data_IF_233636774294
#
_entry.id   IF_233636774294
#
_cell.length_a   1.000
_cell.length_b   1.000
_cell.length_c   1.000
_cell.angle_alpha   90.00
_cell.angle_beta   90.00
_cell.angle_gamma   90.00
#
_symmetry.space_group_name_H-M   'P 1'
#
loop_
_entity.id
_entity.type
_entity.pdbx_description
1 polymer ?
#
# COMPACT_ATOMS: atom_id res chain seq x y z
N UNK A 1 -1.54 12.46 21.75
CA UNK A 1 -0.49 10.68 20.53
C UNK A 1 -1.90 10.35 20.40
N UNK A 2 -2.33 9.86 19.23
CA UNK A 2 -3.27 9.13 18.97
C UNK A 2 -3.24 7.55 19.51
N UNK A 3 -4.58 7.06 20.22
CA UNK A 3 -4.40 5.91 20.64
C UNK A 3 -4.00 4.56 19.56
N UNK A 4 -3.48 5.03 18.72
CA UNK A 4 -3.75 4.10 17.39
C UNK A 4 -3.06 2.85 17.57
N UNK A 5 -2.22 2.23 18.39
CA UNK A 5 -1.85 1.02 18.26
C UNK A 5 -2.70 -0.21 18.96
N UNK A 6 -3.77 0.10 19.47
CA UNK A 6 -4.70 -1.43 20.27
C UNK A 6 -5.62 -1.65 18.91
N UNK A 7 -5.94 -0.89 17.71
CA UNK A 7 -7.09 -0.63 17.16
C UNK A 7 -6.52 -1.54 15.51
N UNK A 8 -5.06 -2.11 15.66
CA UNK A 8 -5.13 -1.98 14.16
C UNK A 8 -5.13 -3.49 13.99
N UNK A 9 -5.83 -4.24 13.03
CA UNK A 9 -6.35 -5.73 12.51
C UNK A 9 -5.30 -6.36 12.51
N UNK A 10 -3.99 -6.57 12.16
CA UNK A 10 -2.85 -7.35 12.03
C UNK A 10 -2.56 -7.68 14.16
N UNK A 11 -2.53 -6.56 14.58
CA UNK A 11 -2.14 -6.71 16.07
C UNK A 11 -3.07 -7.91 16.70
N UNK A 12 -4.40 -7.22 16.31
CA UNK A 12 -5.85 -7.93 16.70
C UNK A 12 -5.54 -9.53 16.57
N UNK A 13 -5.38 -9.63 15.29
CA UNK A 13 -5.56 -11.03 14.55
C UNK A 13 -4.68 -11.73 15.35
N UNK A 14 -3.16 -11.34 16.09
CA UNK A 14 -2.34 -11.58 16.94
C UNK A 14 -2.56 -12.19 17.99
N UNK A 15 -3.48 -10.93 18.87
CA UNK A 15 -4.25 -11.13 19.66
C UNK A 15 -4.90 -12.51 20.17
N UNK A 16 -5.80 -13.02 18.94
CA UNK A 16 -6.52 -13.84 18.83
C UNK A 16 -5.55 -15.03 18.98
N UNK A 17 -4.80 -15.24 17.93
CA UNK A 17 -4.43 -16.07 17.77
C UNK A 17 -3.56 -16.58 18.79
N UNK A 18 -3.08 -15.51 19.72
CA UNK A 18 -1.93 -16.22 21.08
C UNK A 18 -3.14 -16.53 22.00
N UNK A 19 -4.82 -16.26 21.80
CA UNK A 19 -5.64 -16.55 22.58
C UNK A 19 -5.90 -15.61 24.17
N UNK A 20 -5.53 -14.66 23.46
CA UNK A 20 -5.95 -13.48 24.62
C UNK A 20 -7.61 -13.52 25.34
N UNK A 21 -7.62 -13.86 26.50
CA UNK A 21 -8.39 -14.02 28.01
C UNK A 21 -9.02 -12.83 28.32
N UNK A 22 -8.54 -11.78 27.85
CA UNK A 22 -8.73 -9.95 28.77
C UNK A 22 -9.77 -9.79 28.39
N UNK A 23 -10.35 -9.75 29.44
CA UNK A 23 -12.15 -8.37 28.88
C UNK A 23 -11.61 -6.86 29.01
N UNK A 24 -11.68 -6.09 27.40
CA UNK A 24 -11.41 -4.62 27.33
C UNK A 24 -12.43 -4.07 28.03
N UNK A 25 -12.19 -2.80 28.35
CA UNK A 25 -13.10 -2.14 28.36
C UNK A 25 -12.77 -0.49 27.82
N UNK A 26 -13.50 -0.03 26.84
CA UNK A 26 -13.24 1.93 26.11
C UNK A 26 -14.12 2.32 26.56
N UNK A 27 -13.67 2.81 27.44
CA UNK A 27 -14.49 3.98 27.82
C UNK A 27 -14.02 5.62 26.83
N UNK A 28 -15.17 6.41 26.29
CA UNK A 28 -15.00 7.14 25.71
C UNK A 28 -16.09 8.49 25.64
N UNK A 29 -15.71 9.96 25.43
CA UNK A 29 -16.83 11.10 25.25
C UNK A 29 -17.69 10.72 24.55
N UNK A 30 -18.64 11.38 24.54
CA UNK A 30 -20.00 11.42 22.88
C UNK A 30 -19.50 12.75 22.67
N UNK A 31 -18.92 13.77 23.11
CA UNK A 31 -18.65 15.16 22.97
C UNK A 31 -16.84 15.19 22.67
N UNK A 32 -15.86 14.23 22.95
CA UNK A 32 -14.65 14.20 22.73
C UNK A 32 -14.69 15.03 21.05
N UNK A 33 -14.01 15.69 20.55
CA UNK A 33 -13.39 16.01 19.71
C UNK A 33 -12.07 15.82 19.52
N UNK A 34 -11.20 14.93 20.09
CA UNK A 34 -9.96 15.13 20.20
C UNK A 34 -9.84 13.61 19.37
N UNK A 35 -10.72 12.82 19.64
CA UNK A 35 -10.81 10.98 19.28
C UNK A 35 -11.39 10.23 19.21
N UNK A 36 -12.88 10.58 19.59
CA UNK A 36 -13.99 9.87 19.30
C UNK A 36 -13.58 9.05 18.45
N UNK A 37 -13.57 9.03 16.97
CA UNK A 37 -13.57 8.90 15.91
C UNK A 37 -12.38 7.49 16.08
N UNK A 38 -11.32 7.80 16.45
CA UNK A 38 -10.29 6.68 15.99
C UNK A 38 -10.89 5.55 17.58
N UNK A 39 -11.41 6.54 18.50
CA UNK A 39 -11.87 5.32 19.41
C UNK A 39 -13.32 4.44 18.84
N UNK A 40 -13.81 5.17 18.24
CA UNK A 40 -15.06 4.20 18.12
C UNK A 40 -14.34 3.38 16.82
N UNK A 41 -13.48 3.71 15.67
CA UNK A 41 -12.89 2.58 14.63
C UNK A 41 -12.46 1.51 15.32
N UNK A 42 -11.35 1.28 16.92
CA UNK A 42 -10.60 0.89 17.37
C UNK A 42 -11.69 -0.83 18.23
N UNK A 43 -12.80 0.06 18.37
CA UNK A 43 -13.62 -0.73 19.49
C UNK A 43 -14.37 -1.34 18.29
N UNK A 44 -15.01 -0.78 16.93
CA UNK A 44 -15.16 -1.72 15.21
C UNK A 44 -14.26 -2.82 14.97
N UNK A 45 -13.07 -2.44 15.13
CA UNK A 45 -11.86 -3.44 14.89
C UNK A 45 -11.68 -4.82 15.82
N UNK A 46 -11.78 -4.30 17.24
CA UNK A 46 -11.88 -5.14 18.23
C UNK A 46 -13.23 -6.11 18.22
N UNK A 47 -13.98 -5.47 17.62
CA UNK A 47 -15.14 -6.41 17.67
C UNK A 47 -14.81 -7.33 16.07
N UNK A 48 -14.87 -7.02 15.33
CA UNK A 48 -14.38 -7.83 13.90
C UNK A 48 -12.99 -8.70 14.43
N UNK A 49 -12.61 -8.62 14.93
CA UNK A 49 -11.35 -9.46 15.41
C UNK A 49 -11.69 -10.67 16.59
N UNK A 50 -13.43 -10.67 16.80
CA UNK A 50 -13.39 -11.65 17.70
C UNK A 50 -13.02 -11.75 19.39
N UNK A 51 -12.59 -9.81 20.05
CA UNK A 51 -12.04 -9.96 20.99
C UNK A 51 -13.19 -9.73 21.86
N UNK A 52 -13.11 -9.59 23.15
CA UNK A 52 -14.12 -9.35 24.25
C UNK A 52 -13.84 -8.02 24.62
N UNK A 53 -14.86 -6.91 24.05
CA UNK A 53 -14.77 -5.42 24.28
C UNK A 53 -15.99 -4.90 24.63
N UNK A 54 -16.29 -3.94 25.79
CA UNK A 54 -17.64 -3.36 26.12
C UNK A 54 -17.01 -1.55 25.84
N UNK A 55 -17.64 -1.45 24.85
CA UNK A 55 -17.08 -0.01 24.56
C UNK A 55 -18.42 0.99 25.96
N UNK A 56 -18.01 2.10 26.48
CA UNK A 56 -18.75 2.83 27.27
C UNK A 56 -18.50 4.04 26.58
N UNK A 57 -19.84 5.01 26.36
CA UNK A 57 -19.55 5.61 25.69
C UNK A 57 -20.73 7.08 26.57
N UNK A 58 -19.58 8.20 27.59
CA UNK A 58 -20.22 8.83 28.18
C UNK A 58 -21.18 9.82 27.61
N UNK A 59 -22.57 9.97 28.24
CA UNK A 59 -23.27 10.31 27.56
C UNK A 59 -23.69 11.55 28.93
N UNK A 60 -23.99 12.61 28.30
CA UNK A 60 -24.84 13.79 29.38
C UNK A 60 -24.96 13.45 30.17
N UNK A 61 -26.15 12.18 30.46
CA UNK A 61 -26.67 11.45 31.57
C UNK A 61 -25.81 10.57 32.56
N UNK A 62 -24.56 10.16 32.08
CA UNK A 62 -23.65 9.38 32.85
C UNK A 62 -22.66 10.73 33.44
N UNK A 63 -23.06 12.28 33.31
CA UNK A 63 -22.33 12.94 34.05
C UNK A 63 -22.32 13.28 35.69
N UNK A 64 -22.01 12.68 36.78
CA UNK A 64 -22.43 12.67 37.84
C UNK A 64 -21.40 14.31 39.06
N UNK A 65 -20.21 14.77 38.44
CA UNK A 65 -19.63 15.71 38.43
C UNK A 65 -18.20 14.86 39.85
N UNK A 66 -18.47 13.61 39.88
CA UNK A 66 -17.42 12.95 41.12
C UNK A 66 -16.80 11.61 40.11
N UNK A 67 -17.95 11.22 39.25
CA UNK A 67 -17.12 9.89 38.59
C UNK A 67 -16.54 10.51 36.96
N UNK A 68 -18.02 11.03 36.68
CA UNK A 68 -17.63 11.82 34.90
C UNK A 68 -18.35 13.15 35.07
N UNK A 69 -17.15 13.71 34.92
CA UNK A 69 -17.32 15.47 35.00
C UNK A 69 -17.35 15.84 33.56
N UNK A 70 -16.98 15.39 32.57
CA UNK A 70 -17.20 15.87 31.16
C UNK A 70 -18.10 14.63 30.14
N UNK A 71 -18.10 14.73 29.12
CA UNK A 71 -18.23 14.14 28.19
C UNK A 71 -17.53 14.59 26.99
N UNK A 72 -16.66 15.32 27.60
CA UNK A 72 -14.94 15.67 26.51
C UNK A 72 -14.29 14.57 26.58
N UNK A 73 -12.71 15.12 26.29
CA UNK A 73 -11.77 14.29 26.11
C UNK A 73 -11.46 13.85 27.90
N UNK A 74 -11.64 14.88 28.47
CA UNK A 74 -10.75 14.83 29.82
C UNK A 74 -12.15 13.93 30.48
N UNK A 75 -13.04 12.98 30.79
CA UNK A 75 -13.99 12.39 31.58
C UNK A 75 -13.69 12.61 32.84
N UNK A 76 -13.26 12.69 33.52
CA UNK A 76 -12.92 12.86 34.98
C UNK A 76 -12.32 12.26 36.13
N UNK A 77 -12.50 11.47 36.88
CA UNK A 77 -11.40 11.17 37.67
C UNK A 77 -11.36 9.46 37.07
N UNK A 78 -10.03 9.34 37.10
CA UNK A 78 -9.20 8.12 36.17
C UNK A 78 -9.34 7.55 37.27
N UNK A 79 -9.28 7.66 38.37
CA UNK A 79 -9.12 6.79 39.83
C UNK A 79 -10.59 5.86 39.47
N UNK A 80 -11.55 6.59 40.05
CA UNK A 80 -12.49 6.08 40.09
C UNK A 80 -13.06 5.40 38.91
N UNK A 81 -13.08 5.98 37.54
CA UNK A 81 -14.32 5.29 36.42
C UNK A 81 -13.37 3.52 36.11
N UNK A 82 -12.35 3.21 36.01
CA UNK A 82 -12.11 1.67 36.54
C UNK A 82 -13.18 0.80 37.32
N UNK A 83 -13.08 0.93 38.52
CA UNK A 83 -14.06 0.42 39.53
C UNK A 83 -15.78 1.48 38.93
N UNK A 84 -16.22 2.17 38.67
CA UNK A 84 -17.36 2.34 37.80
C UNK A 84 -17.46 1.29 37.01
N UNK A 85 -16.97 1.30 36.25
CA UNK A 85 -17.05 0.67 34.33
C UNK A 85 -16.95 -1.02 34.70
N UNK A 86 -15.73 -1.10 35.18
CA UNK A 86 -15.55 -2.72 35.60
C UNK A 86 -15.30 -3.21 36.90
N UNK A 87 -15.71 -2.85 37.67
CA UNK A 87 -16.27 -2.97 39.10
C UNK A 87 -16.12 -4.43 39.06
N UNK A 88 -17.58 -5.08 38.96
CA UNK A 88 -17.64 -6.15 38.98
C UNK A 88 -16.63 -7.64 38.20
N UNK A 89 -15.81 -7.02 36.82
CA UNK A 89 -14.99 -8.19 36.90
C UNK A 89 -13.77 -7.98 37.51
N UNK A 90 -13.35 -6.67 38.14
CA UNK A 90 -11.78 -6.69 38.74
C UNK A 90 -12.14 -6.65 40.75
N UNK A 91 -13.26 -6.59 41.20
CA UNK A 91 -13.26 -6.86 42.61
C UNK A 91 -13.05 -8.48 43.11
N UNK A 92 -12.44 -8.99 43.91
CA UNK A 92 -12.21 -10.24 44.37
C UNK A 92 -13.17 -11.06 44.52
N UNK A 93 -14.18 -10.60 45.25
CA UNK A 93 -15.55 -10.54 46.06
C UNK A 93 -16.68 -10.69 44.71
N UNK A 94 -16.45 -10.20 43.82
CA UNK A 94 -17.11 -10.71 42.56
C UNK A 94 -17.78 -11.94 42.26
N UNK A 95 -18.47 -12.61 42.15
CA UNK A 95 -19.15 -13.52 41.18
C UNK A 95 -18.86 -13.66 39.54
N UNK A 96 -18.57 -12.12 39.14
CA UNK A 96 -18.32 -12.08 37.90
C UNK A 96 -16.52 -11.75 37.94
N UNK A 97 -16.00 -12.14 38.85
CA UNK A 97 -14.84 -11.83 38.61
C UNK A 97 -13.84 -12.87 37.66
N UNK A 98 -12.84 -11.93 36.95
CA UNK A 98 -12.07 -12.87 35.93
C UNK A 98 -10.68 -13.34 36.75
N UNK A 99 -10.50 -14.85 36.93
CA UNK A 99 -9.33 -14.91 37.50
C UNK A 99 -8.67 -15.47 35.72
N UNK A 100 -7.07 -14.97 35.98
CA UNK A 100 -6.18 -15.59 34.84
C UNK A 100 -6.03 -16.94 35.39
N UNK A 101 -6.05 -17.94 34.66
CA UNK A 101 -5.50 -19.21 34.73
C UNK A 101 -4.78 -19.92 34.02
N UNK A 102 -3.76 -18.93 33.03
CA UNK A 102 -2.58 -18.84 32.24
C UNK A 102 -1.30 -18.13 33.05
N UNK A 103 -0.40 -18.62 32.38
CA UNK A 103 0.91 -17.27 33.23
C UNK A 103 0.63 -15.96 32.41
N UNK A 104 1.30 -15.31 33.22
CA UNK A 104 1.15 -13.55 32.18
C UNK A 104 2.50 -13.78 31.88
N UNK A 105 2.76 -12.51 30.80
CA UNK A 105 3.91 -12.11 30.39
C UNK A 105 5.08 -12.57 30.77
N UNK A 106 5.04 -11.33 32.64
CA UNK A 106 6.31 -11.51 33.82
C UNK A 106 6.47 -12.70 33.88
N UNK A 107 5.16 -14.27 33.91
CA UNK A 107 5.65 -14.85 34.82
C UNK A 107 5.95 -16.17 33.54
N UNK A 108 5.67 -15.79 32.25
CA UNK A 108 6.72 -16.65 31.38
C UNK A 108 8.15 -16.21 31.01
N UNK A 109 8.34 -14.66 31.15
CA UNK A 109 10.06 -14.42 31.00
C UNK A 109 10.62 -14.52 29.43
N UNK A 110 9.49 -14.74 28.57
CA UNK A 110 9.85 -15.18 27.28
C UNK A 110 9.58 -13.26 26.30
N UNK A 111 10.74 -13.65 25.34
CA UNK A 111 10.74 -12.63 24.32
C UNK A 111 9.31 -12.70 23.57
N UNK A 112 8.58 -11.09 23.27
CA UNK A 112 7.53 -10.83 22.86
C UNK A 112 8.20 -10.21 21.99
N UNK A 113 7.75 -10.56 20.40
CA UNK A 113 8.42 -10.33 19.03
C UNK A 113 7.34 -9.40 18.11
N UNK A 114 6.99 -8.32 17.51
CA UNK A 114 6.71 -7.39 16.76
C UNK A 114 7.21 -7.57 15.28
N UNK A 115 7.17 -7.85 14.75
CA UNK A 115 7.92 -7.52 13.85
C UNK A 115 7.28 -6.52 12.55
N UNK A 116 8.21 -5.46 11.96
CA UNK A 116 8.00 -4.69 10.86
C UNK A 116 8.39 -4.68 9.88
N UNK A 117 8.61 -3.89 8.85
CA UNK A 117 9.71 -3.94 7.48
C UNK A 117 10.74 -3.69 7.40
N UNK A 118 11.02 -3.21 8.80
CA UNK A 118 12.45 -2.90 8.59
C UNK A 118 13.08 -3.07 9.52
N UNK A 119 12.70 -4.72 10.46
CA UNK A 119 13.35 -4.94 11.95
C UNK A 119 11.97 -6.05 12.81
N UNK A 120 12.25 -5.96 14.08
CA UNK A 120 11.14 -6.05 14.76
C UNK A 120 11.63 -5.55 16.36
N UNK A 121 10.61 -5.14 16.98
CA UNK A 121 10.44 -4.74 17.80
C UNK A 121 10.22 -6.19 19.02
N UNK A 122 11.33 -6.01 20.13
CA UNK A 122 11.01 -7.28 20.75
C UNK A 122 11.03 -6.30 22.41
N UNK A 123 10.34 -7.04 22.92
CA UNK A 123 9.60 -6.72 24.59
C UNK A 123 10.20 -8.27 24.89
N UNK A 124 11.03 -7.89 26.10
CA UNK A 124 11.92 -9.12 26.53
C UNK A 124 11.29 -9.11 28.29
N UNK A 125 11.08 -9.70 28.35
CA UNK A 125 10.18 -9.97 30.53
C UNK A 125 11.47 -11.01 31.58
N UNK A 126 12.51 -11.48 30.50
CA UNK A 126 13.77 -11.78 31.59
C UNK A 126 13.89 -11.21 32.81
N UNK A 127 13.59 -9.85 32.99
CA UNK A 127 14.28 -8.98 34.14
C UNK A 127 13.60 -8.91 34.98
N UNK A 128 11.91 -9.60 35.11
CA UNK A 128 10.75 -9.29 36.09
C UNK A 128 9.66 -7.77 35.27
N UNK A 129 10.56 -7.37 34.69
CA UNK A 129 9.62 -5.86 33.89
C UNK A 129 9.71 -5.71 32.48
N UNK A 130 9.42 -5.18 31.42
CA UNK A 130 9.23 -5.20 30.15
C UNK A 130 10.50 -4.80 29.99
N UNK A 131 10.78 -4.98 28.76
CA UNK A 131 12.38 -4.45 28.30
C UNK A 131 12.32 -4.18 27.08
N UNK A 132 11.87 -3.38 26.48
CA UNK A 132 11.65 -2.91 25.17
C UNK A 132 13.11 -2.64 23.96
N UNK A 133 13.35 -3.09 23.15
CA UNK A 133 14.61 -2.98 22.09
C UNK A 133 13.97 -2.98 20.67
N UNK A 134 14.55 -2.39 19.48
CA UNK A 134 14.26 -3.01 18.46
C UNK A 134 15.62 -3.06 17.76
N UNK A 135 15.16 -4.46 17.00
CA UNK A 135 16.29 -5.74 16.36
C UNK A 135 16.12 -5.00 14.75
N UNK A 136 16.86 -4.25 14.06
CA UNK A 136 16.78 -3.97 12.95
C UNK A 136 17.03 -5.37 12.12
N UNK A 137 15.89 -5.37 10.69
CA UNK A 137 16.01 -6.79 10.36
C UNK A 137 17.36 -7.09 9.41
N UNK A 138 18.22 -7.79 9.46
CA UNK A 138 19.31 -8.04 8.65
C UNK A 138 19.13 -7.58 7.06
N UNK A 139 20.33 -7.68 7.01
CA UNK A 139 20.10 -6.64 5.61
C UNK A 139 20.10 -8.21 4.74
N UNK A 140 19.23 -7.85 3.57
CA UNK A 140 18.15 -8.94 2.80
C UNK A 140 19.38 -9.84 2.53
N UNK A 141 19.32 -11.14 2.57
CA UNK A 141 20.28 -11.76 2.05
C UNK A 141 20.25 -11.69 0.11
N UNK A 142 21.90 -11.53 0.09
CA UNK A 142 21.86 -12.03 -1.71
C UNK A 142 21.13 -13.42 -2.16
N UNK A 143 20.79 -12.97 -3.43
CA UNK A 143 20.55 -14.04 -4.29
C UNK A 143 21.20 -14.01 -5.30
N UNK A 144 22.17 -15.22 -5.32
CA UNK A 144 23.01 -15.22 -6.51
C UNK A 144 22.42 -15.16 -8.05
N UNK A 145 21.47 -15.86 -8.25
CA UNK A 145 20.13 -16.02 -9.34
C UNK A 145 18.80 -15.07 -8.50
N UNK A 146 18.65 -14.32 -9.75
CA UNK A 146 17.35 -13.48 -9.20
C UNK A 146 15.90 -14.05 -10.20
N UNK A 147 16.57 -14.86 -11.21
CA UNK A 147 15.50 -15.72 -11.93
C UNK A 147 15.51 -16.85 -11.15
N UNK A 148 16.32 -17.56 -9.97
CA UNK A 148 15.41 -18.62 -9.42
C UNK A 148 14.50 -18.02 -8.27
N UNK A 149 13.19 -17.98 -8.75
CA UNK A 149 12.26 -17.20 -7.70
C UNK A 149 11.96 -18.03 -6.92
N UNK A 150 11.75 -19.20 -7.09
CA UNK A 150 11.40 -20.66 -6.18
C UNK A 150 12.59 -20.85 -5.22
N UNK A 151 13.77 -19.85 -4.78
CA UNK A 151 14.51 -20.34 -3.83
C UNK A 151 14.20 -19.12 -2.75
N UNK A 152 14.42 -19.71 -1.63
CA UNK A 152 14.00 -19.05 -0.68
C UNK A 152 15.23 -19.24 0.72
N UNK A 153 15.82 -18.08 1.17
CA UNK A 153 16.59 -18.11 2.30
C UNK A 153 16.12 -18.10 3.82
N UNK A 154 16.25 -18.67 4.25
CA UNK A 154 15.64 -18.63 5.65
C UNK A 154 16.08 -17.95 6.85
N UNK A 155 15.66 -17.43 7.98
CA UNK A 155 16.07 -16.55 8.80
C UNK A 155 17.40 -16.88 9.57
N UNK A 156 17.43 -18.10 10.04
CA UNK A 156 19.24 -19.22 9.95
C UNK A 156 19.89 -19.36 8.93
N UNK A 157 19.90 -18.17 7.74
CA UNK A 157 20.81 -18.80 6.40
C UNK A 157 20.57 -19.67 5.50
N UNK A 158 19.67 -20.60 5.90
CA UNK A 158 19.43 -21.93 4.91
C UNK A 158 18.90 -21.41 3.49
N UNK A 159 18.91 -22.22 2.87
CA UNK A 159 18.35 -21.71 1.45
C UNK A 159 17.72 -23.26 1.30
N UNK A 160 16.44 -23.33 0.55
CA UNK A 160 15.56 -23.78 0.38
C UNK A 160 14.69 -23.71 -0.75
N UNK A 161 14.02 -24.64 -1.38
CA UNK A 161 12.60 -24.35 -2.36
C UNK A 161 11.53 -24.06 -1.43
N UNK A 162 10.45 -23.29 -1.90
CA UNK A 162 9.69 -22.95 -1.53
C UNK A 162 8.13 -23.99 -2.52
N UNK A 163 7.50 -24.24 -1.74
CA UNK A 163 6.37 -25.59 -2.19
C UNK A 163 5.23 -24.82 -1.55
N UNK A 164 5.17 -24.39 -1.29
CA UNK A 164 3.59 -23.14 -0.92
C UNK A 164 3.82 -21.70 -0.74
N UNK A 165 2.65 -20.81 -1.00
CA UNK A 165 2.73 -19.59 -0.73
C UNK A 165 3.55 -18.89 0.46
N UNK A 166 2.84 -19.90 1.57
CA UNK A 166 3.79 -19.45 2.45
C UNK A 166 5.02 -19.67 2.93
N UNK A 167 5.39 -20.52 2.42
CA UNK A 167 6.67 -20.39 2.02
C UNK A 167 8.03 -19.27 1.64
N UNK A 168 6.99 -19.16 0.41
CA UNK A 168 7.45 -17.86 -0.24
C UNK A 168 7.63 -16.54 0.55
N UNK A 169 6.93 -15.83 1.48
CA UNK A 169 6.74 -15.24 2.23
C UNK A 169 8.39 -14.41 2.45
N UNK A 170 8.72 -14.87 3.25
CA UNK A 170 10.31 -14.50 3.60
C UNK A 170 10.95 -13.88 2.37
N UNK A 171 10.54 -14.54 0.92
CA UNK A 171 11.69 -13.80 -0.46
C UNK A 171 10.69 -12.41 -0.76
N UNK A 172 9.34 -12.62 -0.62
CA UNK A 172 8.76 -11.61 -0.39
C UNK A 172 9.34 -10.37 0.02
N UNK A 173 9.63 -10.46 1.06
CA UNK A 173 10.20 -9.55 2.53
C UNK A 173 11.78 -9.17 2.01
N UNK A 174 12.48 -9.95 1.95
CA UNK A 174 13.94 -9.71 1.24
C UNK A 174 14.47 -8.89 -0.25
N UNK A 175 12.98 -9.16 -1.15
CA UNK A 175 12.43 -7.93 -2.53
C UNK A 175 12.41 -6.94 -1.98
N UNK A 176 11.65 -6.91 -0.96
CA UNK A 176 10.81 -5.20 -0.31
C UNK A 176 12.09 -4.56 0.34
N UNK A 177 13.10 -5.19 1.27
CA UNK A 177 14.11 -4.92 1.31
C UNK A 177 15.19 -4.57 0.52
N UNK A 178 15.62 -4.82 -0.52
CA UNK A 178 16.39 -4.79 -1.53
C UNK A 178 15.86 -3.98 -2.33
N UNK A 179 14.57 -3.44 -2.88
CA UNK A 179 13.87 -2.38 -3.38
C UNK A 179 13.87 -0.94 -2.41
N UNK A 180 13.66 -1.11 -1.34
CA UNK A 180 14.00 -0.40 -0.08
C UNK A 180 15.97 0.49 -0.30
N UNK A 181 16.81 -0.74 -0.22
CA UNK A 181 18.31 -0.25 -0.45
C UNK A 181 18.06 0.61 -1.66
N UNK A 182 17.28 0.23 -2.55
CA UNK A 182 17.88 1.14 -3.92
C UNK A 182 17.05 2.56 -4.13
N UNK A 183 15.51 2.37 -3.64
CA UNK A 183 14.89 3.42 -3.80
C UNK A 183 14.71 4.53 -2.55
N UNK A 184 15.32 3.86 -1.28
CA UNK A 184 14.97 4.64 0.00
C UNK A 184 13.81 3.92 0.50
N UNK A 185 13.67 3.86 2.23
CA UNK A 185 12.85 3.24 3.12
C UNK A 185 11.39 3.60 2.84
N UNK A 186 10.28 2.45 2.83
CA UNK A 186 8.93 3.36 2.07
C UNK A 186 8.44 4.08 3.59
N UNK A 187 7.81 4.64 3.47
CA UNK A 187 7.29 6.11 4.56
C UNK A 187 6.32 5.08 5.29
N UNK A 188 6.82 5.31 6.70
CA UNK A 188 6.17 4.65 7.91
C UNK A 188 4.47 5.61 7.65
N UNK A 189 3.50 4.88 7.93
CA UNK A 189 2.07 5.35 8.31
C UNK A 189 1.79 6.51 8.74
N UNK A 190 2.78 6.69 9.79
CA UNK A 190 2.32 8.20 10.61
C UNK A 190 3.04 9.28 9.39
N UNK A 191 3.28 9.05 8.93
CA UNK A 191 3.61 10.34 7.25
C UNK A 191 2.98 10.99 6.85
N UNK A 192 1.40 9.87 6.60
CA UNK A 192 0.17 10.30 6.35
C UNK A 192 -0.22 11.52 7.23
N UNK A 193 -0.64 12.75 6.17
CA UNK A 193 -1.45 13.82 6.29
C UNK A 193 -2.72 14.01 6.17
N UNK A 194 -3.93 14.72 6.70
CA UNK A 194 -4.76 14.99 5.87
C UNK A 194 -4.89 15.43 4.60
N UNK A 195 -5.52 14.94 3.65
CA UNK A 195 -5.24 14.65 2.09
C UNK A 195 -5.77 16.25 1.66
N UNK A 196 -6.11 16.88 2.06
CA UNK A 196 -6.05 18.79 1.77
C UNK A 196 -6.57 18.86 0.68
N UNK A 197 -7.82 17.99 -0.21
CA UNK A 197 -8.24 18.23 -1.40
C UNK A 197 -8.91 19.50 -1.80
N UNK A 198 -8.42 19.98 -2.80
CA UNK A 198 -8.77 21.35 -3.41
C UNK A 198 -8.92 21.30 -4.96
N UNK A 199 -10.07 21.07 -5.23
CA UNK A 199 -10.83 21.22 -6.56
C UNK A 199 -10.21 22.59 -7.18
N UNK A 200 -9.62 22.67 -8.29
CA UNK A 200 -9.36 24.00 -9.36
C UNK A 200 -10.24 24.17 -10.17
N UNK A 201 -10.70 22.67 -10.84
CA UNK A 201 -11.70 22.98 -11.93
C UNK A 201 -12.29 22.05 -12.14
N UNK A 202 -13.91 21.81 -12.30
CA UNK A 202 -14.65 21.17 -12.72
C UNK A 202 -15.23 21.22 -14.02
N UNK A 203 -15.40 20.52 -14.72
CA UNK A 203 -15.66 20.48 -16.34
C UNK A 203 -16.40 19.14 -16.52
N UNK A 204 -18.39 19.32 -17.37
CA UNK A 204 -19.08 18.33 -17.69
C UNK A 204 -18.65 17.80 -19.23
N UNK A 205 -17.93 16.92 -19.19
CA UNK A 205 -17.61 16.56 -20.84
C UNK A 205 -18.84 15.34 -21.52
N UNK A 206 -18.71 15.04 -22.60
CA UNK A 206 -19.82 14.34 -23.03
C UNK A 206 -19.95 13.16 -22.76
N UNK A 207 -21.31 12.13 -22.88
CA UNK A 207 -21.51 11.28 -21.91
C UNK A 207 -21.76 11.25 -20.71
N UNK A 208 -21.96 13.21 -20.71
CA UNK A 208 -22.22 12.89 -19.13
C UNK A 208 -21.23 12.75 -17.72
N UNK A 209 -19.98 12.71 -18.02
CA UNK A 209 -18.65 12.56 -17.24
C UNK A 209 -18.20 13.88 -16.79
N UNK A 210 -18.31 13.66 -15.48
CA UNK A 210 -17.61 14.92 -14.67
C UNK A 210 -15.87 14.66 -14.89
N UNK A 211 -14.75 15.74 -14.85
CA UNK A 211 -13.28 15.83 -14.61
C UNK A 211 -13.47 16.92 -13.95
N UNK A 212 -12.75 16.57 -13.26
CA UNK A 212 -12.09 17.26 -12.11
C UNK A 212 -10.82 17.75 -11.64
N UNK A 213 -10.14 19.15 -12.09
CA UNK A 213 -8.88 19.57 -11.98
C UNK A 213 -8.51 19.33 -10.62
N UNK A 214 -7.90 19.19 -9.89
CA UNK A 214 -7.90 18.88 -8.40
C UNK A 214 -6.33 18.63 -7.73
N UNK A 215 -6.01 18.71 -6.64
CA UNK A 215 -4.68 18.57 -6.09
C UNK A 215 -5.08 18.36 -4.55
N UNK A 216 -4.22 17.32 -3.93
CA UNK A 216 -4.32 16.65 -2.54
C UNK A 216 -2.35 16.27 -1.94
N UNK A 217 -3.14 16.72 -1.01
CA UNK A 217 -1.44 17.00 0.12
C UNK A 217 -1.09 15.40 0.31
N UNK A 218 0.32 14.82 0.25
CA UNK A 218 0.65 13.64 -0.04
C UNK A 218 1.45 13.37 1.59
N UNK A 219 2.30 14.53 1.84
CA UNK A 219 2.85 14.04 2.64
C UNK A 219 3.03 16.10 3.08
N UNK A 220 3.33 16.45 4.54
CA UNK A 220 3.59 17.46 5.01
C UNK A 220 4.10 18.83 4.30
N UNK A 221 4.92 18.41 3.35
CA UNK A 221 5.77 18.87 2.20
C UNK A 221 5.31 19.32 1.27
N UNK A 222 4.61 18.58 0.61
CA UNK A 222 3.99 18.24 -0.66
C UNK A 222 2.97 18.47 -1.12
N UNK A 223 2.62 18.45 -2.17
CA UNK A 223 0.89 18.89 -3.10
C UNK A 223 1.26 18.20 -4.22
N UNK A 224 0.39 16.93 -4.56
CA UNK A 224 0.10 16.59 -5.75
C UNK A 224 -0.66 16.95 -6.48
N UNK A 225 -0.57 17.28 -8.40
CA UNK A 225 -2.08 17.43 -8.88
C UNK A 225 -2.37 16.30 -9.43
N UNK A 226 -3.72 16.73 -9.73
CA UNK A 226 -4.29 15.20 -10.46
C UNK A 226 -5.58 15.45 -11.33
N UNK A 227 -6.53 14.64 -12.04
CA UNK A 227 -7.62 14.73 -12.85
C UNK A 227 -8.24 13.11 -12.14
N UNK A 228 -9.29 14.09 -11.66
CA UNK A 228 -10.16 12.71 -11.20
C UNK A 228 -11.24 12.83 -12.10
N UNK A 229 -11.69 11.85 -12.61
CA UNK A 229 -12.95 11.51 -13.85
C UNK A 229 -14.10 10.36 -13.07
N UNK A 230 -15.20 10.78 -13.02
CA UNK A 230 -16.60 10.25 -12.31
C UNK A 230 -17.33 10.16 -13.51
N UNK A 231 -17.78 9.11 -14.08
CA UNK A 231 -19.05 8.06 -14.75
C UNK A 231 -19.93 8.91 -14.32
N UNK A 232 -21.23 9.21 -15.14
CA UNK A 232 -22.87 9.30 -14.45
C UNK A 232 -23.26 8.48 -13.60
N UNK A 233 -22.93 7.29 -13.82
CA UNK A 233 -23.10 5.78 -13.15
C UNK A 233 -22.61 5.83 -11.55
N UNK A 234 -21.84 7.12 -11.38
CA UNK A 234 -21.45 7.16 -10.17
C UNK A 234 -21.89 7.63 -8.95
N UNK A 235 -22.92 8.38 -9.60
CA UNK A 235 -24.35 8.95 -9.40
C UNK A 235 -25.47 7.98 -8.15
N UNK A 236 -25.19 6.87 -8.45
CA UNK A 236 -26.31 5.69 -8.58
C UNK A 236 -25.48 4.39 -7.91
N UNK A 237 -24.03 4.45 -7.92
CA UNK A 237 -23.25 3.02 -7.64
C UNK A 237 -21.90 3.26 -7.06
N UNK A 238 -21.81 2.43 -6.59
CA UNK A 238 -20.03 2.57 -7.07
C UNK A 238 -19.21 2.11 -7.58
N UNK A 239 -18.23 2.29 -8.23
CA UNK A 239 -17.89 1.76 -9.02
C UNK A 239 -16.63 1.24 -8.71
N UNK A 240 -15.58 0.66 -9.56
CA UNK A 240 -14.38 0.15 -10.02
C UNK A 240 -13.59 1.35 -9.89
N UNK A 241 -12.18 1.77 -9.55
CA UNK A 241 -11.59 2.60 -9.99
C UNK A 241 -10.13 2.23 -10.33
N UNK A 242 -9.58 3.06 -10.99
CA UNK A 242 -7.86 3.08 -11.95
C UNK A 242 -7.30 4.23 -11.67
N UNK A 243 -6.18 3.98 -10.68
CA UNK A 243 -4.95 4.94 -10.92
C UNK A 243 -4.29 4.66 -12.37
N UNK A 244 -4.30 6.16 -12.68
CA UNK A 244 -4.00 5.88 -14.21
C UNK A 244 -2.16 7.15 -14.47
N UNK A 245 -1.25 6.15 -14.67
CA UNK A 245 -0.18 6.82 -14.36
C UNK A 245 0.98 7.80 -15.64
N UNK A 246 0.96 8.17 -15.55
CA UNK A 246 1.77 8.99 -16.82
C UNK A 246 3.03 8.42 -17.74
N UNK A 247 3.68 8.69 -18.64
CA UNK A 247 4.72 8.41 -19.40
C UNK A 247 5.24 9.55 -18.71
N UNK A 248 6.85 9.83 -19.46
CA UNK A 248 7.82 10.71 -19.33
C UNK A 248 7.15 12.11 -20.88
N UNK A 249 6.72 12.56 -19.99
CA UNK A 249 5.63 14.22 -21.05
C UNK A 249 5.86 15.23 -20.16
N UNK A 250 6.44 16.32 -20.60
CA UNK A 250 6.44 17.57 -19.92
C UNK A 250 5.30 17.86 -19.30
N UNK A 251 4.02 17.44 -19.84
CA UNK A 251 2.42 17.63 -19.80
C UNK A 251 2.32 16.90 -18.77
N UNK A 252 2.32 15.76 -18.05
CA UNK A 252 2.69 15.03 -17.32
C UNK A 252 1.28 14.26 -17.38
N UNK A 253 0.32 14.32 -16.05
CA UNK A 253 -0.99 13.46 -16.39
C UNK A 253 -2.07 14.13 -17.36
N UNK A 254 -1.95 15.18 -18.21
CA UNK A 254 -2.67 15.95 -18.74
C UNK A 254 -2.71 14.97 -20.49
N UNK A 255 -2.08 14.18 -20.44
CA UNK A 255 -1.91 13.34 -21.72
C UNK A 255 -2.40 11.72 -21.51
N UNK A 256 -2.40 11.26 -20.29
CA UNK A 256 -3.54 10.08 -19.92
C UNK A 256 -4.83 10.72 -19.69
N UNK A 257 -5.04 11.82 -19.07
CA UNK A 257 -6.58 12.43 -18.47
C UNK A 257 -6.88 12.89 -20.30
N UNK A 258 -6.33 12.94 -21.42
CA UNK A 258 -6.99 13.38 -22.83
C UNK A 258 -7.20 14.94 -22.91
N UNK A 259 -6.31 15.61 -22.51
CA UNK A 259 -5.50 16.80 -22.71
C UNK A 259 -4.55 17.10 -24.02
N UNK A 260 -4.13 15.91 -24.54
CA UNK A 260 -3.47 15.85 -25.18
C UNK A 260 -3.63 14.75 -26.84
N UNK A 261 -3.91 15.49 -28.15
CA UNK A 261 -4.47 14.36 -28.80
C UNK A 261 -3.11 13.51 -28.72
N UNK A 262 -3.32 12.21 -28.70
CA UNK A 262 -2.55 11.18 -29.08
C UNK A 262 -3.37 10.12 -28.49
N UNK A 263 -2.51 8.67 -28.75
CA UNK A 263 -3.25 7.50 -28.22
C UNK A 263 -3.27 7.27 -26.59
N UNK A 264 -2.46 7.83 -25.96
CA UNK A 264 -2.51 7.39 -24.62
C UNK A 264 -3.64 7.94 -23.98
N UNK A 265 -4.45 8.31 -23.48
CA UNK A 265 -5.52 9.21 -23.05
C UNK A 265 -6.08 7.66 -21.96
N UNK A 266 -5.71 7.26 -21.63
CA UNK A 266 -6.04 6.09 -20.88
C UNK A 266 -7.07 5.91 -20.20
N UNK A 267 -7.01 7.38 -18.86
CA UNK A 267 -7.43 7.34 -17.90
C UNK A 267 -9.03 7.85 -18.30
N UNK A 268 -9.22 9.00 -19.26
CA UNK A 268 -10.57 9.16 -20.40
C UNK A 268 -10.80 8.11 -20.96
N UNK A 269 -9.99 7.28 -21.75
CA UNK A 269 -10.75 6.36 -22.16
C UNK A 269 -11.21 5.37 -21.15
N UNK A 270 -10.86 4.74 -20.13
CA UNK A 270 -11.26 4.11 -18.96
C UNK A 270 -12.48 4.32 -18.47
N UNK A 271 -12.67 5.91 -18.18
CA UNK A 271 -13.62 6.39 -17.45
C UNK A 271 -14.85 6.57 -18.20
N UNK A 272 -14.38 6.70 -19.89
CA UNK A 272 -15.95 6.80 -20.55
C UNK A 272 -16.15 4.98 -20.40
N UNK A 273 -15.15 4.04 -20.37
CA UNK A 273 -15.85 2.65 -19.98
C UNK A 273 -16.92 2.44 -18.76
N UNK A 274 -17.00 3.06 -17.36
CA UNK A 274 -17.25 3.42 -16.48
C UNK A 274 -16.72 3.18 -15.41
N UNK A 275 -14.87 3.12 -15.55
CA UNK A 275 -14.64 3.05 -13.64
C UNK A 275 -14.20 5.06 -13.86
N UNK A 276 -14.35 5.12 -12.43
CA UNK A 276 -13.75 5.91 -11.72
C UNK A 276 -12.39 6.30 -12.10
N UNK A 277 -11.75 7.05 -12.68
CA UNK A 277 -10.10 7.17 -12.98
C UNK A 277 -9.69 8.38 -12.42
N UNK A 278 -7.76 8.20 -11.66
CA UNK A 278 -8.03 9.35 -11.14
C UNK A 278 -6.52 9.49 -11.56
N UNK A 279 -5.65 9.98 -12.06
CA UNK A 279 -4.37 10.22 -12.78
C UNK A 279 -3.35 11.58 -12.12
N UNK A 280 -2.57 11.39 -11.09
CA UNK A 280 -1.88 12.02 -10.44
C UNK A 280 -0.70 12.26 -11.12
N UNK A 281 0.02 13.42 -10.85
CA UNK A 281 1.50 13.82 -11.41
C UNK A 281 2.78 13.23 -10.69
N UNK A 282 3.44 12.57 -11.58
CA UNK A 282 4.88 12.25 -11.29
C UNK A 282 5.96 13.46 -10.88
N UNK A 283 6.63 12.68 -9.48
CA UNK A 283 7.11 14.18 -9.31
C UNK A 283 8.18 15.13 -10.16
N UNK A 284 8.17 16.16 -10.29
CA UNK A 284 8.45 17.19 -11.12
C UNK A 284 7.89 17.32 -12.68
N UNK A 285 6.72 16.74 -12.63
CA UNK A 285 5.89 16.62 -14.24
C UNK A 285 4.68 17.26 -14.00
N UNK A 286 4.57 17.77 -15.08
CA UNK A 286 3.19 18.29 -15.28
C UNK A 286 3.05 19.25 -14.87
N UNK A 287 1.87 19.77 -13.51
CA UNK A 287 1.70 20.76 -12.67
C UNK A 287 2.78 20.69 -11.22
N UNK A 288 2.99 19.32 -11.23
CA UNK A 288 4.02 19.46 -9.97
C UNK A 288 5.96 20.06 -9.94
N UNK A 289 5.89 20.92 -9.02
CA UNK A 289 7.00 21.74 -9.28
C UNK A 289 8.06 21.04 -7.59
N UNK A 290 7.91 19.40 -7.66
CA UNK A 290 9.07 18.51 -6.46
C UNK A 290 11.10 19.07 -6.66
N UNK A 291 11.35 19.34 -5.90
CA UNK A 291 12.25 20.09 -5.99
C UNK A 291 13.71 19.38 -5.75
N UNK A 292 13.22 17.59 -4.86
CA UNK A 292 14.04 16.65 -4.56
C UNK A 292 15.51 17.62 -3.26
N UNK A 293 15.15 18.13 -2.60
CA UNK A 293 15.14 18.45 -1.32
C UNK A 293 15.64 17.55 -0.18
N UNK A 294 16.62 17.30 0.42
CA UNK A 294 16.82 16.06 1.23
C UNK A 294 15.54 16.38 2.66
N UNK A 295 15.57 17.64 3.03
CA UNK A 295 14.17 18.09 3.57
C UNK A 295 12.79 17.49 3.64
N UNK A 296 12.87 16.91 2.68
CA UNK A 296 11.50 16.07 2.08
C UNK A 296 11.45 14.80 2.65
N UNK A 297 12.46 14.15 3.25
CA UNK A 297 13.09 13.10 3.35
C UNK A 297 12.84 11.65 2.69
N UNK A 298 13.34 11.68 1.07
CA UNK A 298 12.87 10.85 0.18
C UNK A 298 14.38 10.61 -0.22
N UNK A 299 14.96 9.32 -0.24
CA UNK A 299 16.22 9.15 -0.92
C UNK A 299 16.27 9.11 -2.56
N UNK A 300 14.77 8.89 -3.11
CA UNK A 300 14.55 8.97 -4.51
C UNK A 300 13.37 9.58 -4.79
N UNK A 301 13.11 10.00 -6.25
CA UNK A 301 12.18 10.48 -6.81
C UNK A 301 10.94 9.35 -6.82
N UNK A 302 11.54 7.92 -7.23
CA UNK A 302 10.90 6.89 -6.95
C UNK A 302 9.98 6.55 -6.05
N UNK A 303 11.01 6.64 -4.63
CA UNK A 303 10.39 6.10 -3.85
C UNK A 303 9.27 7.39 -3.30
N UNK A 304 9.62 8.97 -3.17
CA UNK A 304 7.77 10.04 -3.23
C UNK A 304 7.28 9.62 -4.07
N UNK A 305 7.60 9.21 -5.86
CA UNK A 305 6.07 8.82 -6.38
C UNK A 305 5.18 7.46 -5.98
N UNK A 306 6.05 6.34 -5.19
CA UNK A 306 5.17 5.26 -4.96
C UNK A 306 4.24 5.83 -3.72
N UNK A 307 4.77 6.57 -2.72
CA UNK A 307 3.99 7.45 -1.93
C UNK A 307 2.94 8.00 -2.15
N UNK A 308 3.18 9.32 -3.42
CA UNK A 308 1.96 10.19 -3.81
C UNK A 308 1.20 9.20 -4.36
N UNK A 309 1.22 8.10 -5.06
CA UNK A 309 0.26 6.96 -5.27
C UNK A 309 -0.36 6.51 -4.18
N UNK A 310 0.04 6.08 -3.47
CA UNK A 310 -0.36 5.64 -2.28
C UNK A 310 -1.22 6.31 -1.45
N UNK A 311 -1.00 7.32 -1.36
CA UNK A 311 -2.24 8.96 -1.06
C UNK A 311 -3.03 9.16 -2.21
N UNK A 312 -2.87 8.66 -3.38
CA UNK A 312 -3.92 8.67 -4.21
C UNK A 312 -4.81 7.90 -4.12
N UNK A 313 -4.21 6.51 -3.61
CA UNK A 313 -5.26 5.19 -3.49
C UNK A 313 -5.92 5.21 -1.79
N UNK A 314 -5.21 6.36 -0.79
CA UNK A 314 -6.32 6.85 0.35
C UNK A 314 -7.44 7.80 -0.29
N UNK A 315 -7.11 8.58 -1.27
CA UNK A 315 -7.95 9.47 -1.59
C UNK A 315 -9.30 8.94 -2.61
N UNK A 316 -8.77 8.19 -3.64
CA UNK A 316 -9.99 7.13 -3.87
C UNK A 316 -11.02 6.51 -2.85
N UNK A 317 -10.09 5.69 -2.14
CA UNK A 317 -10.95 4.91 -0.94
C UNK A 317 -11.95 5.74 -0.52
N UNK A 318 -11.71 6.93 0.09
CA UNK A 318 -12.13 8.44 0.72
C UNK A 318 -13.41 8.76 -0.39
N UNK A 319 -13.71 8.32 -1.63
CA UNK A 319 -14.54 8.97 -2.59
C UNK A 319 -15.75 7.70 -2.21
N UNK A 320 -17.11 8.30 -1.99
CA UNK A 320 -18.08 7.88 -1.63
C UNK A 320 -18.98 6.80 -2.96
N UNK A 321 -18.10 7.31 -4.29
CA UNK A 321 -18.22 6.76 -5.84
C UNK A 321 -17.71 5.25 -6.11
N UNK A 322 -16.67 5.10 -4.69
CA UNK A 322 -15.38 4.02 -5.41
C UNK A 322 -15.77 2.66 -4.28
N UNK A 323 -15.55 1.43 -5.57
CA UNK A 323 -15.85 0.67 -4.54
C UNK A 323 -14.40 0.30 -4.51
N UNK A 324 -13.69 0.32 -2.52
CA UNK A 324 -12.56 0.51 -2.24
C UNK A 324 -12.08 -1.26 -2.61
N UNK A 325 -12.64 -2.15 -2.86
CA UNK A 325 -12.19 -3.34 -3.03
C UNK A 325 -11.93 -3.77 -4.79
N UNK A 326 -12.30 -3.11 -5.31
CA UNK A 326 -12.04 -2.98 -7.15
C UNK A 326 -10.93 -1.70 -7.27
N UNK A 327 -9.95 -1.81 -7.17
CA UNK A 327 -8.83 -1.06 -7.75
C UNK A 327 -8.18 -1.41 -8.27
N UNK A 328 -7.66 -1.00 -9.58
CA UNK A 328 -6.45 -1.33 -10.14
C UNK A 328 -5.72 0.05 -10.78
N UNK A 329 -4.34 -0.23 -11.48
CA UNK A 329 -3.47 0.52 -11.80
C UNK A 329 -3.09 -0.03 -12.75
N UNK A 330 -2.57 1.48 -13.96
CA UNK A 330 -2.20 0.80 -15.47
C UNK A 330 -0.99 2.50 -15.72
N UNK A 331 -0.51 2.24 -16.33
CA UNK A 331 0.57 3.03 -16.76
C UNK A 331 1.78 2.43 -17.89
N UNK A 332 1.85 3.29 -19.00
CA UNK A 332 2.90 3.41 -19.93
C UNK A 332 4.26 3.89 -20.06
N UNK A 333 5.73 3.55 -19.84
CA UNK A 333 6.88 4.07 -19.94
C UNK A 333 7.24 4.01 -18.55
N UNK A 334 7.48 5.64 -18.21
CA UNK A 334 7.72 6.21 -16.62
C UNK A 334 6.44 5.38 -16.00
N UNK A 335 5.19 5.82 -16.32
CA UNK A 335 3.97 5.28 -15.71
C UNK A 335 3.81 3.49 -15.66
N UNK A 336 4.39 3.44 -16.53
CA UNK A 336 3.93 1.60 -16.82
C UNK A 336 5.54 1.08 -15.65
N UNK A 337 6.45 1.55 -15.18
CA UNK A 337 7.42 0.69 -13.97
C UNK A 337 6.86 1.86 -13.12
N UNK A 338 6.00 2.75 -12.73
CA UNK A 338 5.68 3.58 -11.33
C UNK A 338 4.42 2.88 -11.35
N UNK A 339 3.81 2.27 -11.92
CA UNK A 339 2.51 1.15 -11.81
C UNK A 339 3.16 -0.05 -11.24
N UNK A 340 4.12 -0.65 -11.50
CA UNK A 340 4.61 -1.72 -11.23
C UNK A 340 5.28 -2.14 -9.30
N UNK A 341 6.20 -0.02 -9.09
CA UNK A 341 6.54 0.00 -8.10
C UNK A 341 5.55 0.07 -7.13
N UNK A 342 4.47 0.82 -7.74
CA UNK A 342 3.46 1.40 -6.54
C UNK A 342 2.51 -0.12 -6.11
N UNK A 343 2.56 -0.78 -7.24
CA UNK A 343 1.74 -1.53 -6.69
C UNK A 343 2.78 -2.92 -5.64
N UNK A 344 3.64 -2.32 -5.85
CA UNK A 344 4.41 -3.84 -5.00
C UNK A 344 4.25 -3.44 -3.56
N UNK A 345 4.17 -2.19 -3.00
CA UNK A 345 4.25 -1.27 -1.53
C UNK A 345 2.46 -1.00 -1.47
N UNK A 346 1.88 -1.08 -2.56
CA UNK A 346 0.06 -0.67 -2.56
C UNK A 346 -0.61 -2.08 -2.21
N UNK A 347 -1.06 -3.16 -1.50
CA UNK A 347 -1.83 -4.27 -2.10
C UNK A 347 -3.27 -3.94 -2.26
N UNK A 348 -3.75 -2.68 -1.94
CA UNK A 348 -5.44 -2.45 -2.58
C UNK A 348 -5.01 -2.69 -3.87
N UNK A 349 -4.49 -2.11 -4.58
CA UNK A 349 -4.45 -2.10 -5.80
C UNK A 349 -4.28 -3.89 -6.73
N UNK A 350 -5.69 -4.13 -7.01
CA UNK A 350 -5.70 -5.78 -7.13
C UNK A 350 -5.54 -6.38 -8.54
N UNK A 351 -5.18 -5.40 -9.39
CA UNK A 351 -4.98 -5.54 -10.91
C UNK A 351 -3.93 -4.54 -11.19
N UNK A 352 -2.82 -5.08 -11.93
CA UNK A 352 -2.21 -4.29 -12.15
C UNK A 352 -1.77 -4.74 -14.09
N UNK A 353 -1.57 -3.16 -14.58
CA UNK A 353 -1.23 -3.42 -16.07
C UNK A 353 0.00 -2.45 -16.17
N UNK A 354 1.17 -2.78 -16.99
CA UNK A 354 2.40 -2.05 -17.47
C UNK A 354 2.40 -2.21 -18.76
N UNK A 355 2.66 -1.35 -19.30
CA UNK A 355 2.61 -0.76 -21.00
C UNK A 355 3.94 -0.17 -21.23
N UNK A 356 4.98 -1.10 -21.64
CA UNK A 356 6.42 -0.49 -21.84
C UNK A 356 7.12 -0.11 -20.91
N UNK A 357 7.34 -0.64 -19.81
CA UNK A 357 7.65 0.11 -18.44
C UNK A 357 8.98 -0.76 -17.89
N UNK A 358 9.34 -1.87 -18.41
CA UNK A 358 10.53 -2.21 -18.02
C UNK A 358 11.15 -3.62 -18.67
N UNK A 359 12.40 -4.07 -18.65
CA UNK A 359 12.85 -5.15 -18.98
C UNK A 359 14.21 -5.52 -17.87
N UNK A 360 14.92 -6.72 -17.75
CA UNK A 360 15.30 -6.93 -17.04
C UNK A 360 16.93 -5.85 -16.96
N UNK A 361 17.55 -5.79 -16.09
CA UNK A 361 18.51 -4.77 -15.48
C UNK A 361 19.65 -5.00 -16.70
N UNK A 362 20.14 -6.78 -16.80
CA UNK A 362 21.02 -7.59 -17.53
C UNK A 362 20.39 -6.72 -18.88
N UNK A 363 19.38 -6.22 -19.50
CA UNK A 363 19.07 -6.16 -20.53
C UNK A 363 18.40 -4.69 -20.57
N UNK A 364 18.88 -3.48 -20.25
CA UNK A 364 18.65 -2.38 -20.23
C UNK A 364 19.51 -1.40 -20.21
N UNK A 365 19.42 -0.13 -20.56
CA UNK A 365 20.49 1.10 -19.90
C UNK A 365 20.25 1.06 -18.93
N UNK A 366 21.05 0.86 -17.61
CA UNK A 366 20.47 0.89 -16.13
C UNK A 366 21.41 2.44 -15.80
N UNK A 367 22.20 3.09 -16.71
CA UNK A 367 21.90 4.65 -16.35
C UNK A 367 20.71 5.56 -16.46
N UNK A 368 20.16 5.25 -17.39
CA UNK A 368 18.55 5.45 -17.51
C UNK A 368 17.89 5.54 -16.11
N UNK A 369 18.12 5.10 -15.21
CA UNK A 369 17.38 4.74 -13.96
C UNK A 369 17.76 5.38 -12.56
N UNK A 370 19.13 6.37 -13.05
CA UNK A 370 19.84 6.68 -11.97
C UNK A 370 19.74 8.63 -11.53
N UNK A 371 18.62 9.04 -12.66
CA UNK A 371 18.42 10.40 -12.39
C UNK A 371 17.52 10.65 -10.90
N UNK A 372 17.37 12.25 -10.60
CA UNK A 372 17.23 12.30 -8.95
C UNK A 372 15.44 11.89 -9.82
N UNK A 373 14.96 12.04 -10.36
CA UNK A 373 13.41 11.85 -10.43
C UNK A 373 13.21 9.97 -10.32
N UNK A 374 14.07 9.20 -10.94
CA UNK A 374 14.34 8.06 -10.17
C UNK A 374 15.23 7.45 -9.26
N UNK A 375 16.13 6.67 -9.32
CA UNK A 375 16.77 5.84 -8.48
C UNK A 375 18.22 6.14 -8.25
N UNK A 376 18.77 7.31 -7.75
CA UNK A 376 20.41 7.68 -7.68
C UNK A 376 21.52 6.43 -7.30
N UNK A 377 20.86 6.31 -6.25
CA UNK A 377 21.77 5.30 -5.65
C UNK A 377 22.22 3.94 -6.43
N UNK A 378 21.31 3.46 -8.13
CA UNK A 378 21.74 2.58 -8.33
C UNK A 378 23.23 3.07 -8.95
N UNK A 379 23.77 4.32 -9.03
CA UNK A 379 25.10 4.89 -9.37
C UNK A 379 25.91 4.82 -8.58
N UNK A 380 25.50 5.42 -7.48
CA UNK A 380 26.44 5.94 -5.85
C UNK A 380 26.59 4.49 -4.98
N UNK A 381 25.80 3.73 -5.03
CA UNK A 381 26.07 2.75 -4.26
C UNK A 381 26.57 1.28 -5.06
N UNK A 382 26.01 0.91 -6.23
CA UNK A 382 26.12 0.03 -7.27
C UNK A 382 26.98 0.16 -8.63
N UNK A 383 27.26 1.45 -8.73
CA UNK A 383 28.53 1.57 -9.90
C UNK A 383 27.77 1.66 -11.43
N UNK A 384 26.45 1.65 -11.19
CA UNK A 384 25.52 0.73 -12.34
C UNK A 384 25.75 -0.43 -12.78
N UNK A 385 26.13 -1.16 -12.09
CA UNK A 385 26.43 -2.49 -12.34
C UNK A 385 25.14 -3.40 -12.05
N UNK A 386 24.55 -3.89 -13.19
CA UNK A 386 23.39 -4.47 -12.85
C UNK A 386 23.56 -5.88 -12.31
N UNK A 387 24.80 -6.67 -11.68
CA UNK A 387 24.74 -7.45 -11.33
C UNK A 387 24.79 -7.07 -9.64
N UNK A 388 25.32 -5.94 -9.35
CA UNK A 388 25.60 -5.48 -8.02
C UNK A 388 24.14 -4.83 -7.34
N UNK A 389 23.22 -4.77 -8.62
CA UNK A 389 21.82 -3.92 -7.39
C UNK A 389 21.10 -5.26 -7.16
N UNK A 390 20.61 -5.19 -5.76
CA UNK A 390 19.82 -5.69 -4.98
C UNK A 390 18.47 -6.75 -5.71
N UNK A 391 18.04 -5.92 -6.57
CA UNK A 391 16.62 -6.56 -6.97
C UNK A 391 17.06 -6.62 -8.35
N UNK A 392 15.60 -7.34 -9.19
CA UNK A 392 15.82 -7.41 -10.78
C UNK A 392 14.27 -7.77 -10.83
N UNK A 393 13.33 -7.01 -11.87
CA UNK A 393 11.95 -7.16 -12.46
C UNK A 393 11.60 -8.58 -12.10
N UNK A 394 12.12 -9.80 -12.54
CA UNK A 394 11.32 -10.60 -12.06
C UNK A 394 10.51 -11.15 -10.82
N UNK A 395 11.69 -10.05 -9.93
CA UNK A 395 11.33 -10.44 -8.64
C UNK A 395 9.90 -9.75 -7.84
N UNK A 396 9.99 -8.54 -8.62
CA UNK A 396 8.55 -7.55 -8.66
C UNK A 396 7.88 -8.36 -9.30
N UNK A 397 7.65 -8.66 -10.37
CA UNK A 397 6.38 -9.27 -10.98
C UNK A 397 6.24 -10.60 -10.66
N UNK A 398 6.82 -11.54 -9.85
CA UNK A 398 6.86 -12.38 -8.76
C UNK A 398 5.80 -11.90 -7.90
N UNK A 399 6.17 -11.08 -6.86
CA UNK A 399 5.81 -10.42 -5.75
C UNK A 399 4.46 -10.33 -6.07
N UNK A 400 3.73 -9.70 -7.17
CA UNK A 400 2.51 -9.11 -7.50
C UNK A 400 0.97 -10.55 -6.92
N UNK A 401 1.91 -12.16 -7.63
CA UNK A 401 1.13 -13.37 -6.83
C UNK A 401 0.69 -13.07 -5.78
N UNK A 402 -0.57 -13.25 -5.52
CA UNK A 402 -1.24 -14.15 -6.46
C UNK A 402 -2.86 -12.65 -7.32
N UNK A 403 -1.98 -11.57 -7.39
CA UNK A 403 -2.83 -10.58 -7.88
C UNK A 403 -2.40 -10.74 -9.73
N UNK A 404 -3.86 -10.20 -10.58
CA UNK A 404 -3.67 -10.38 -12.09
C UNK A 404 -2.47 -9.04 -12.61
N UNK A 405 -1.58 -8.93 -12.90
CA UNK A 405 -0.68 -8.46 -13.81
C UNK A 405 -0.43 -8.88 -15.65
N UNK A 406 -0.63 -7.69 -16.00
CA UNK A 406 -0.42 -7.72 -17.61
C UNK A 406 0.69 -6.94 -17.90
N UNK A 407 1.71 -7.10 -18.76
CA UNK A 407 2.07 -6.32 -19.60
C UNK A 407 1.88 -6.58 -21.00
N UNK A 408 2.39 -5.18 -21.61
CA UNK A 408 2.29 -4.96 -22.72
C UNK A 408 3.82 -4.24 -23.59
N UNK A 409 3.83 -5.11 -24.04
CA UNK A 409 5.87 -4.99 -24.23
C UNK A 409 5.99 -4.71 -25.85
N UNK A 410 6.09 -3.67 -26.13
CA UNK A 410 6.83 -3.62 -28.04
C UNK A 410 7.25 -4.63 -28.47
N UNK A 411 7.59 -4.86 -29.62
CA UNK A 411 8.58 -6.22 -30.05
C UNK A 411 9.83 -5.24 -30.52
N UNK A 412 9.67 -3.67 -30.91
CA UNK A 412 11.20 -3.35 -31.25
C UNK A 412 11.10 -2.12 -30.45
N UNK A 413 10.93 -2.30 -29.20
CA UNK A 413 10.88 -1.49 -28.30
C UNK A 413 12.83 -1.16 -28.05
N UNK A 414 13.10 0.17 -28.07
CA UNK A 414 14.38 0.42 -27.86
C UNK A 414 15.11 0.91 -26.63
N UNK A 415 13.79 1.20 -25.90
CA UNK A 415 13.91 1.51 -24.38
C UNK A 415 13.77 0.22 -23.41
N UNK A 416 12.55 -0.62 -24.00
CA UNK A 416 12.83 -1.48 -23.23
C UNK A 416 12.91 -2.88 -23.78
N UNK A 417 14.07 -4.02 -24.03
CA UNK A 417 13.93 -4.98 -25.11
C UNK A 417 13.04 -6.02 -24.35
N UNK A 418 11.77 -6.25 -24.96
CA UNK A 418 11.37 -7.16 -25.41
C UNK A 418 11.46 -8.93 -24.96
N UNK A 419 12.88 -9.34 -24.84
CA UNK A 419 13.55 -10.41 -24.95
C UNK A 419 13.31 -10.48 -22.94
N UNK A 420 14.35 -9.21 -22.53
CA UNK A 420 14.02 -9.29 -21.14
C UNK A 420 12.79 -9.42 -20.21
N UNK A 421 11.61 -8.81 -21.23
CA UNK A 421 10.53 -9.32 -20.57
C UNK A 421 9.97 -10.32 -20.26
N UNK A 422 10.32 -11.29 -21.71
CA UNK A 422 9.93 -12.68 -21.56
C UNK A 422 10.27 -13.53 -20.70
N UNK A 423 11.88 -12.96 -20.31
CA UNK A 423 12.31 -14.03 -19.24
C UNK A 423 12.05 -13.20 -17.84
N UNK A 424 11.26 -12.16 -17.71
CA UNK A 424 10.81 -12.25 -16.23
C UNK A 424 9.59 -12.83 -16.44
N UNK A 425 8.61 -12.65 -17.31
CA UNK A 425 6.89 -13.71 -17.09
C UNK A 425 7.69 -15.20 -16.94
N UNK A 426 8.57 -15.66 -17.70
CA UNK A 426 8.63 -17.09 -17.78
C UNK A 426 9.10 -17.20 -16.06
N UNK A 427 9.90 -16.49 -15.33
CA UNK A 427 11.01 -16.79 -14.31
C UNK A 427 9.53 -16.70 -13.62
N UNK A 428 8.83 -15.36 -13.30
CA UNK A 428 7.45 -15.41 -11.99
C UNK A 428 6.10 -16.10 -12.61
N UNK A 429 6.25 -17.01 -13.76
CA UNK A 429 5.40 -17.76 -13.50
C UNK A 429 5.58 -18.97 -12.93
N UNK A 430 6.55 -19.54 -12.23
CA UNK A 430 6.63 -20.33 -11.35
C UNK A 430 5.73 -19.90 -10.10
N UNK A 431 6.22 -18.75 -9.60
CA UNK A 431 5.61 -17.95 -8.33
C UNK A 431 3.80 -18.02 -8.39
N UNK A 432 3.89 -17.55 -9.39
CA UNK A 432 1.95 -17.72 -10.01
C UNK A 432 1.74 -18.89 -9.93
N UNK A 433 2.16 -19.83 -10.47
CA UNK A 433 1.89 -21.85 -10.71
C UNK A 433 1.59 -21.93 -9.20
N UNK A 434 2.58 -21.54 -7.91
CA UNK A 434 2.19 -21.77 -6.48
C UNK A 434 0.93 -21.21 -5.56
N UNK A 435 0.82 -19.84 -6.59
CA UNK A 435 -0.39 -19.59 -6.23
C UNK A 435 -2.04 -20.16 -6.75
N UNK A 436 -1.48 -20.98 -7.63
CA UNK A 436 -2.27 -21.14 -8.39
C UNK A 436 -3.48 -20.58 -9.63
N UNK A 437 -2.58 -19.41 -9.45
CA UNK A 437 -2.78 -17.94 -10.65
C UNK A 437 -1.93 -18.14 -12.02
N UNK A 438 -1.42 -19.02 -12.67
CA UNK A 438 -0.40 -18.82 -13.78
C UNK A 438 -0.91 -18.08 -14.45
N UNK A 439 -2.65 -18.60 -14.66
CA UNK A 439 -3.52 -17.56 -15.70
C UNK A 439 -3.94 -15.97 -15.58
N UNK A 440 -3.45 -15.57 -14.60
CA UNK A 440 -3.29 -14.25 -14.34
C UNK A 440 -2.07 -13.33 -14.38
N UNK A 441 -1.27 -14.16 -15.09
CA UNK A 441 0.41 -13.62 -15.38
C UNK A 441 -0.07 -13.68 -17.14
N UNK A 442 -0.16 -12.40 -17.21
CA UNK A 442 -0.34 -12.29 -18.92
C UNK A 442 0.87 -11.38 -19.56
N UNK A 443 1.33 -11.78 -20.85
CA UNK A 443 2.00 -10.74 -21.31
C UNK A 443 1.35 -10.71 -22.84
N UNK A 444 1.88 -9.07 -23.78
CA UNK A 444 0.74 -8.57 -24.71
C UNK A 444 1.81 -8.03 -25.29
N UNK A 445 2.54 -8.29 -26.84
CA UNK A 445 3.84 -8.56 -27.95
C UNK A 445 3.00 -7.65 -29.13
N UNK A 446 2.52 -6.10 -29.14
CA UNK A 446 2.67 -5.53 -30.23
C UNK A 446 3.81 -5.29 -30.97
N UNK A 447 3.23 -5.60 -32.37
CA UNK A 447 4.17 -5.50 -33.32
C UNK A 447 4.65 -4.12 -33.61
N UNK A 448 5.77 -3.79 -33.25
CA UNK A 448 5.61 -1.54 -33.18
C UNK A 448 7.04 -1.35 -32.43
N UNK A 449 7.63 0.13 -32.46
CA UNK A 449 8.21 0.58 -31.94
C UNK A 449 7.59 0.67 -30.34
N UNK A 450 8.35 1.39 -29.03
CA UNK A 450 8.07 2.02 -27.82
C UNK A 450 6.82 2.75 -28.19
N UNK A 451 5.45 2.20 -27.23
CA UNK A 451 4.09 2.95 -27.19
C UNK A 451 3.08 2.14 -26.96
N UNK A 452 1.76 2.72 -27.42
CA UNK A 452 0.55 2.07 -26.66
C UNK A 452 -0.20 2.01 -27.64
N UNK A 453 0.16 0.45 -28.54
CA UNK A 453 -0.62 0.81 -29.95
C UNK A 453 -2.19 0.51 -29.28
N UNK A 454 -3.54 0.91 -30.06
CA UNK A 454 -5.36 0.82 -29.79
C UNK A 454 -5.10 -1.08 -29.67
N UNK A 455 -4.31 -2.13 -29.97
CA UNK A 455 -4.87 -3.38 -30.10
C UNK A 455 -4.22 -3.97 -28.34
N UNK A 456 -2.94 -2.97 -28.36
CA UNK A 456 -2.32 -3.31 -26.90
C UNK A 456 -3.32 -2.48 -25.82
N UNK A 457 -4.23 -1.77 -26.27
CA UNK A 457 -4.68 -0.50 -24.70
C UNK A 457 -6.17 -1.93 -25.21
N UNK A 458 -6.66 -2.26 -25.99
CA UNK A 458 -7.77 -3.20 -26.12
C UNK A 458 -7.60 -3.87 -24.94
N UNK A 459 -6.39 -4.84 -25.19
CA UNK A 459 -5.97 -6.17 -24.25
C UNK A 459 -6.05 -5.69 -22.81
N UNK A 460 -5.62 -4.33 -22.75
CA UNK A 460 -5.08 -3.98 -21.19
C UNK A 460 -6.53 -3.29 -20.54
N UNK A 461 -7.67 -2.87 -21.37
CA UNK A 461 -8.89 -2.40 -20.63
C UNK A 461 -9.40 -3.38 -20.74
N UNK A 462 -9.69 -4.60 -21.69
CA UNK A 462 -10.40 -5.84 -21.08
C UNK A 462 -9.80 -6.61 -20.14
N UNK A 463 -8.56 -6.61 -19.72
CA UNK A 463 -7.60 -7.11 -18.84
C UNK A 463 -8.50 -7.08 -17.36
N UNK A 464 -8.66 -5.21 -17.50
CA UNK A 464 -9.11 -4.88 -16.17
C UNK A 464 -10.64 -5.33 -16.13
N UNK A 465 -11.06 -5.42 -16.93
CA UNK A 465 -13.08 -5.51 -17.30
C UNK A 465 -12.80 -7.11 -16.27
N UNK A 466 -11.67 -7.56 -16.80
CA UNK A 466 -11.92 -9.55 -16.45
C UNK A 466 -11.93 -9.81 -14.86
N UNK A 467 -11.12 -8.44 -14.44
CA UNK A 467 -10.74 -8.55 -12.94
C UNK A 467 -11.29 -7.23 -12.15
N UNK A 468 -11.86 -6.60 -12.57
CA UNK A 468 -12.60 -5.16 -11.63
C UNK A 468 -13.67 -5.02 -11.93
N UNK A 469 -14.34 -6.03 -12.83
CA UNK A 469 -15.62 -5.62 -13.46
C UNK A 469 -16.40 -7.17 -12.41
N UNK A 470 -17.95 -6.84 -11.90
CA UNK A 470 -18.53 -7.97 -11.44
C UNK A 470 -18.79 -9.02 -12.57
N UNK A 471 -18.32 -10.25 -11.87
CA UNK A 471 -18.22 -11.74 -12.76
C UNK A 471 -20.23 -11.31 -13.32
N UNK A 472 -20.68 -11.41 -13.93
CA UNK A 472 -22.19 -11.70 -14.51
C UNK A 472 -22.14 -13.24 -14.67
#
# INVERSE_FOLDING_TARGET
MPCARCGSPAHLAEMKRLGTTAKVFSVHGLDDKTCLADGQEMVANMLRAGLDITPVWVSKEMVDGKIFSTTGHALGNRTLIPGHVAGRFIRADSPDALDRKTPTDFERREDIRYSTTDGAFVISYAQGFPVGRFEPAPTAPSYADRFDLLRVIAADGKTGVAESSADWEPRRRHIAAALERVMGPFPNPAKRVALDVKVQEEVKLEGGLLRRKLTYQSDATDRVAAYLFLPEAAAKAKLPAVLCLHQTTKLGKAESAGLVDNPKQYALHLAQRGYVTFAPDYPSFGDSKYDFDPRHGYASGTMKAIWDNVRAVDFLESLPEVDAARLGVIGHSLGGHNAMFTAFFEPRLRVIVSSCGFTTFRKDDLPSWTGKVYMPRIKIEFANDAAKVPFDFPEIVAAFAPRPFLTCAAEKDDDFDVSGVRDVLAAARKVYELHGKAGDLVGYYPKGPHGFPDDARKVAYDFLDQHLRDRK
#
